data_IF_705945851031
#
_entry.id   IF_705945851031
#
_cell.length_a   1.000
_cell.length_b   1.000
_cell.length_c   1.000
_cell.angle_alpha   90.00
_cell.angle_beta   90.00
_cell.angle_gamma   90.00
#
_symmetry.space_group_name_H-M   'P 1'
#
loop_
_entity.id
_entity.type
_entity.pdbx_description
1 polymer ?
#
# COMPACT_ATOMS: atom_id res chain seq x y z
N UNK A 1 11.22 14.04 -21.19
CA UNK A 1 10.06 12.87 -20.89
C UNK A 1 10.52 12.30 -19.77
N UNK A 2 9.38 11.71 -19.29
CA UNK A 2 9.34 10.66 -18.00
C UNK A 2 8.85 9.32 -18.44
N UNK A 3 9.51 8.31 -17.12
CA UNK A 3 9.21 7.19 -17.22
C UNK A 3 8.48 6.86 -15.75
N UNK A 4 8.18 5.24 -15.96
CA UNK A 4 7.07 4.87 -14.74
C UNK A 4 8.12 3.82 -14.45
N UNK A 5 7.60 3.11 -13.15
CA UNK A 5 8.49 1.87 -12.41
C UNK A 5 7.42 0.90 -12.88
N UNK A 6 8.23 0.13 -13.30
CA UNK A 6 7.49 -1.31 -14.26
C UNK A 6 6.41 -2.23 -13.45
N UNK A 7 5.46 -2.43 -13.72
CA UNK A 7 4.05 -2.97 -13.20
C UNK A 7 5.28 -4.46 -12.76
N UNK A 8 5.58 -4.94 -12.80
CA UNK A 8 6.02 -6.55 -12.64
C UNK A 8 6.62 -6.07 -11.48
N UNK A 9 7.11 -5.26 -10.78
CA UNK A 9 8.30 -4.74 -9.82
C UNK A 9 6.98 -4.55 -8.82
N UNK A 10 6.11 -3.26 -8.80
CA UNK A 10 5.28 -2.78 -8.33
C UNK A 10 4.58 -4.18 -8.13
N UNK A 11 4.61 -4.66 -8.63
CA UNK A 11 3.81 -6.28 -8.02
C UNK A 11 4.13 -7.09 -7.37
N UNK A 12 5.39 -7.42 -7.27
CA UNK A 12 5.74 -8.03 -6.65
C UNK A 12 6.63 -6.87 -5.26
N UNK A 13 6.87 -6.21 -5.11
CA UNK A 13 7.05 -4.93 -4.27
C UNK A 13 5.44 -4.98 -3.37
N UNK A 14 4.84 -4.94 -3.99
CA UNK A 14 3.28 -5.19 -3.24
C UNK A 14 2.23 -6.24 -2.45
N UNK A 15 3.41 -7.81 -3.32
CA UNK A 15 3.16 -9.06 -2.68
C UNK A 15 3.79 -8.73 -1.33
N UNK A 16 5.04 -8.39 -1.14
CA UNK A 16 5.79 -8.45 -0.32
C UNK A 16 5.41 -7.60 0.97
N UNK A 17 4.88 -6.80 0.71
CA UNK A 17 4.00 -5.91 1.21
C UNK A 17 2.98 -6.49 2.35
N UNK A 18 2.71 -7.43 2.15
CA UNK A 18 1.47 -8.72 2.67
C UNK A 18 1.79 -8.70 3.92
N UNK A 19 0.91 -8.92 4.98
CA UNK A 19 1.16 -8.79 6.49
C UNK A 19 1.11 -10.81 6.38
N UNK A 20 2.27 -11.21 7.48
CA UNK A 20 2.42 -12.76 7.84
C UNK A 20 1.14 -13.23 8.29
N UNK A 21 0.61 -12.47 8.89
CA UNK A 21 -0.74 -12.85 9.27
C UNK A 21 -2.42 -11.99 8.91
N UNK A 22 -3.03 -12.94 7.85
CA UNK A 22 -4.06 -12.03 7.50
C UNK A 22 -5.69 -12.15 8.57
N UNK A 23 -5.31 -13.01 9.49
CA UNK A 23 -5.96 -12.86 10.54
C UNK A 23 -6.26 -11.38 11.27
N UNK A 24 -7.85 -11.13 11.80
CA UNK A 24 -8.09 -10.43 12.52
C UNK A 24 -8.39 -8.85 11.97
N UNK A 25 -8.59 -7.93 12.66
CA UNK A 25 -8.31 -6.45 12.19
C UNK A 25 -6.96 -5.71 12.37
N UNK A 26 -6.27 -6.64 12.78
CA UNK A 26 -4.53 -5.70 12.77
C UNK A 26 -3.87 -5.17 11.79
N UNK A 27 -4.05 -5.81 10.78
CA UNK A 27 -3.10 -5.86 9.79
C UNK A 27 -4.36 -4.74 8.77
N UNK A 28 -5.38 -4.93 8.76
CA UNK A 28 -6.45 -3.26 8.42
C UNK A 28 -6.38 -1.93 9.23
N UNK A 29 -6.28 -2.64 10.59
CA UNK A 29 -5.76 -1.03 11.22
C UNK A 29 -4.22 -0.38 11.01
N UNK A 30 -3.45 -1.38 11.03
CA UNK A 30 -2.33 -1.29 10.83
C UNK A 30 -1.91 -0.67 9.10
N UNK A 31 -2.51 -0.69 8.11
CA UNK A 31 -2.53 -0.21 6.69
C UNK A 31 -3.72 1.08 6.98
N UNK A 32 -4.31 1.08 7.49
CA UNK A 32 -5.32 1.95 7.69
C UNK A 32 -3.90 3.64 8.24
N UNK A 33 -3.92 3.01 9.32
CA UNK A 33 -2.75 3.69 10.19
C UNK A 33 -1.62 4.24 8.84
N UNK A 34 -0.99 3.39 8.52
CA UNK A 34 0.58 4.01 8.19
C UNK A 34 -0.45 4.78 6.43
N UNK A 35 -1.90 4.81 6.21
CA UNK A 35 -1.99 5.53 4.76
C UNK A 35 -2.69 7.15 5.30
N UNK A 36 -3.44 6.75 6.44
CA UNK A 36 -4.11 8.36 7.47
C UNK A 36 -2.38 9.32 7.16
N UNK A 37 -1.36 8.26 7.96
CA UNK A 37 -0.09 9.17 8.22
C UNK A 37 0.54 9.91 7.26
N UNK A 38 0.61 8.46 5.99
CA UNK A 38 1.46 9.38 4.73
C UNK A 38 0.89 10.69 4.17
N UNK A 39 -0.92 10.06 4.01
CA UNK A 39 -1.63 11.04 3.41
C UNK A 39 -1.54 12.55 4.15
N UNK A 40 -1.31 12.38 5.16
CA UNK A 40 -1.24 13.51 6.33
C UNK A 40 -0.38 14.53 5.98
N UNK A 41 1.03 13.87 5.72
CA UNK A 41 2.13 14.50 5.21
C UNK A 41 2.25 15.31 3.79
N UNK A 42 1.95 13.81 2.76
CA UNK A 42 1.84 14.69 1.50
C UNK A 42 0.65 15.76 1.64
N UNK A 43 -0.38 16.06 2.68
CA UNK A 43 -1.13 16.96 2.70
C UNK A 43 -0.02 18.62 3.43
N UNK A 44 0.56 18.31 4.49
CA UNK A 44 1.17 19.19 5.14
C UNK A 44 2.61 19.75 3.73
N UNK A 45 2.65 18.60 3.14
CA UNK A 45 3.70 19.67 2.35
C UNK A 45 3.00 20.21 1.34
N UNK A 46 2.10 19.86 0.65
CA UNK A 46 1.08 20.37 -0.67
C UNK A 46 0.34 22.25 0.27
N UNK A 47 0.06 21.87 1.56
CA UNK A 47 -0.18 23.08 2.00
C UNK A 47 0.63 23.61 2.67
N UNK A 48 1.50 23.33 2.95
CA UNK A 48 2.77 24.08 3.16
C UNK A 48 2.90 24.90 4.98
N UNK A 49 1.57 23.82 5.46
CA UNK A 49 1.56 24.33 6.68
C UNK A 49 1.21 23.44 7.83
N UNK A 50 1.89 23.05 9.30
CA UNK A 50 1.37 22.21 9.82
C UNK A 50 1.48 22.64 11.35
N UNK A 51 0.25 22.32 12.17
CA UNK A 51 -0.66 21.61 12.45
C UNK A 51 -1.47 21.95 11.46
N UNK A 52 -2.30 20.83 10.55
CA UNK A 52 -3.37 20.99 9.84
C UNK A 52 -4.81 21.08 10.84
N UNK A 53 -5.69 22.18 10.19
CA UNK A 53 -6.92 22.03 11.26
C UNK A 53 -7.78 21.53 10.55
N UNK A 54 -8.42 20.90 10.68
CA UNK A 54 -9.86 19.53 10.22
C UNK A 54 -11.38 20.21 10.60
N UNK A 55 -11.39 21.21 10.76
CA UNK A 55 -12.82 21.54 11.37
C UNK A 55 -13.49 21.97 10.12
N UNK A 56 -14.77 20.77 9.77
CA UNK A 56 -15.63 20.34 8.88
C UNK A 56 -16.59 21.87 8.98
N UNK A 57 -16.49 22.38 9.71
CA UNK A 57 -17.50 24.06 9.29
C UNK A 57 -16.72 25.21 8.72
N UNK A 58 -15.71 24.76 8.78
CA UNK A 58 -14.52 26.21 8.36
C UNK A 58 -14.27 25.90 6.93
N UNK A 59 -14.42 27.09 6.02
CA UNK A 59 -13.33 27.04 4.47
C UNK A 59 -12.46 26.18 4.93
N UNK A 60 -10.81 26.49 5.23
CA UNK A 60 -9.86 26.24 5.69
C UNK A 60 -9.85 24.76 5.87
N UNK A 61 -10.36 24.46 6.97
CA UNK A 61 -11.06 22.66 7.60
C UNK A 61 -11.63 21.76 6.34
N UNK A 62 -12.57 22.35 5.55
CA UNK A 62 -12.72 21.49 4.23
C UNK A 62 -12.02 21.53 3.03
N UNK A 63 -11.05 22.63 3.34
CA UNK A 63 -9.68 22.17 1.74
C UNK A 63 -8.81 21.49 2.34
N UNK A 64 -8.51 21.30 3.79
CA UNK A 64 -7.53 20.52 4.42
C UNK A 64 -8.15 19.22 4.11
N UNK A 65 -9.06 18.71 4.70
CA UNK A 65 -9.80 17.53 4.96
C UNK A 65 -9.53 17.10 3.09
N UNK A 66 -10.29 17.82 2.34
CA UNK A 66 -10.30 17.18 0.91
C UNK A 66 -8.86 17.08 0.25
N UNK A 67 -8.04 17.86 0.52
CA UNK A 67 -7.14 17.72 0.12
C UNK A 67 -5.73 15.99 0.52
N UNK A 68 -6.63 16.19 2.34
CA UNK A 68 -5.88 14.89 2.32
C UNK A 68 -6.56 13.52 2.16
N UNK A 69 -7.62 13.83 1.81
CA UNK A 69 -8.84 13.08 1.49
C UNK A 69 -7.87 12.38 0.07
N UNK A 70 -8.15 13.41 -1.18
CA UNK A 70 -7.49 13.06 -2.29
C UNK A 70 -5.88 12.34 -2.24
N UNK A 71 -5.35 12.68 -1.09
CA UNK A 71 -4.26 11.81 -1.17
C UNK A 71 -4.34 10.49 -0.71
N UNK A 72 -5.09 10.31 0.55
CA UNK A 72 -5.36 9.07 0.76
C UNK A 72 -6.10 8.42 -0.94
N UNK A 73 -6.98 9.02 -1.32
CA UNK A 73 -7.56 8.07 -2.65
C UNK A 73 -6.35 7.66 -3.47
N UNK A 74 -5.46 8.29 -3.89
CA UNK A 74 -3.90 7.94 -4.65
C UNK A 74 -3.45 6.44 -3.80
N UNK A 75 -3.52 6.78 -2.26
CA UNK A 75 -2.59 5.56 -2.19
C UNK A 75 -3.90 4.87 -2.21
N UNK A 76 -5.03 4.52 -2.16
CA UNK A 76 -5.64 3.39 -2.12
C UNK A 76 -6.26 3.04 -3.33
N UNK A 77 -6.45 3.58 -4.13
CA UNK A 77 -7.62 3.49 -5.76
C UNK A 77 -6.38 2.96 -6.21
N UNK A 78 -7.20 2.15 -7.07
CA UNK A 78 -6.52 1.30 -7.90
C UNK A 78 -7.91 1.24 -9.31
N UNK A 79 -7.56 1.41 -10.54
CA UNK A 79 -7.82 1.75 -11.57
C UNK A 79 -9.08 0.40 -11.45
N UNK A 80 -10.48 0.81 -12.36
CA UNK A 80 -11.02 -0.38 -12.16
C UNK A 80 -10.86 -1.35 -13.08
N UNK A 81 -11.15 -2.78 -12.64
CA UNK A 81 -10.98 -3.83 -13.71
C UNK A 81 -11.53 -4.14 -15.04
N UNK A 82 -11.48 -4.95 -16.30
CA UNK A 82 -12.15 -5.01 -17.36
C UNK A 82 -13.49 -4.86 -17.02
N UNK A 83 -13.80 -5.41 -16.02
CA UNK A 83 -15.51 -5.07 -15.48
C UNK A 83 -16.13 -4.05 -14.86
N UNK A 84 -15.15 -2.85 -14.87
CA UNK A 84 -15.52 -1.54 -14.19
C UNK A 84 -16.11 -1.30 -12.88
N UNK A 85 -15.51 -2.86 -11.92
CA UNK A 85 -15.75 -2.59 -10.74
C UNK A 85 -14.93 -1.62 -10.17
N UNK A 86 -14.98 -0.80 -9.44
CA UNK A 86 -14.13 -0.32 -8.25
C UNK A 86 -13.04 -0.70 -7.40
N UNK A 87 -11.76 -1.28 -7.61
CA UNK A 87 -10.94 -1.67 -7.21
C UNK A 87 -10.21 -0.78 -5.75
N UNK A 88 -9.46 -1.10 -5.07
CA UNK A 88 -9.15 -0.80 -3.88
C UNK A 88 -8.15 -1.75 -3.00
N UNK A 89 -7.10 -0.93 -2.13
CA UNK A 89 -5.88 -1.61 -1.32
C UNK A 89 -6.86 -1.78 0.20
N UNK A 90 -6.87 -2.82 0.84
CA UNK A 90 -7.66 -2.79 1.85
C UNK A 90 -6.89 -3.06 2.90
N UNK A 91 -5.89 -3.91 2.53
CA UNK A 91 -4.49 -4.12 3.28
C UNK A 91 -3.71 -3.92 2.36
N UNK A 92 -2.16 -3.90 3.05
CA UNK A 92 -1.14 -3.89 2.22
C UNK A 92 -1.14 -5.73 2.10
N UNK A 93 -0.46 -5.84 0.23
CA UNK A 93 -0.72 -6.80 -0.06
C UNK A 93 -1.96 -7.25 -0.83
N UNK A 94 -3.36 -6.48 -0.28
CA UNK A 94 -4.87 -7.03 -0.95
C UNK A 94 -5.22 -6.16 -1.49
N UNK A 95 -5.66 -6.43 -2.65
CA UNK A 95 -6.54 -5.82 -2.88
C UNK A 95 -8.14 -6.16 -3.29
N UNK A 96 -9.24 -5.46 -3.07
CA UNK A 96 -10.53 -5.79 -3.31
C UNK A 96 -11.22 -5.06 -3.98
N UNK A 97 -12.33 -5.96 -4.76
CA UNK A 97 -13.09 -5.40 -5.44
C UNK A 97 -14.60 -5.26 -4.94
N UNK A 98 -14.62 -3.95 -5.07
CA UNK A 98 -16.29 -3.11 -5.08
C UNK A 98 -15.82 -2.46 -3.32
N UNK A 99 -16.94 -3.05 -2.68
CA UNK A 99 -16.84 -2.49 -1.05
C UNK A 99 -16.90 -1.02 -1.14
N UNK A 100 -16.98 -1.00 0.24
CA UNK A 100 -16.57 0.43 1.03
C UNK A 100 -15.65 1.22 0.01
N UNK A 101 -15.75 2.48 -0.40
CA UNK A 101 -14.88 3.38 -1.18
C UNK A 101 -13.63 4.65 -0.51
N UNK A 102 -12.82 4.69 -0.64
CA UNK A 102 -11.50 4.67 0.16
C UNK A 102 -12.15 6.82 0.61
N UNK A 103 -12.70 7.45 -0.35
CA UNK A 103 -13.38 8.44 0.15
C UNK A 103 -14.25 8.65 1.04
N UNK A 104 -15.15 6.85 1.27
CA UNK A 104 -16.13 7.11 2.26
C UNK A 104 -15.18 6.44 3.17
N UNK A 105 -14.68 5.34 3.30
CA UNK A 105 -13.42 5.25 4.85
C UNK A 105 -12.98 5.83 5.47
N UNK A 106 -12.50 7.26 4.71
CA UNK A 106 -11.22 7.81 5.65
C UNK A 106 -12.64 9.12 6.07
N UNK A 107 -13.86 8.81 5.40
CA UNK A 107 -14.62 9.98 6.28
C UNK A 107 -15.25 9.40 7.40
N UNK A 108 -15.36 8.21 7.68
CA UNK A 108 -16.25 7.58 8.37
C UNK A 108 -15.19 6.84 8.95
N UNK A 109 -13.95 6.33 8.98
CA UNK A 109 -13.06 5.78 10.21
C UNK A 109 -11.77 7.26 10.01
N UNK A 110 -11.95 7.42 9.96
CA UNK A 110 -10.47 8.70 10.36
C UNK A 110 -11.47 10.24 11.03
N UNK A 111 -11.70 10.65 9.71
CA UNK A 111 -12.31 12.37 10.46
C UNK A 111 -13.49 12.26 11.41
N UNK A 112 -14.07 11.17 10.92
CA UNK A 112 -15.30 10.76 12.00
C UNK A 112 -15.08 10.15 13.48
N UNK A 113 -14.26 9.25 13.65
CA UNK A 113 -13.93 8.79 14.84
C UNK A 113 -12.86 9.08 15.35
N UNK A 114 -11.24 9.11 15.31
CA UNK A 114 -10.50 9.70 16.18
C UNK A 114 -10.26 11.37 15.97
N UNK A 115 -10.83 12.32 14.80
CA UNK A 115 -10.60 13.36 14.93
C UNK A 115 -11.69 14.24 15.22
N UNK A 116 -13.00 13.96 15.12
CA UNK A 116 -14.07 13.90 15.84
C UNK A 116 -14.03 13.90 17.53
N UNK A 117 -13.67 12.62 18.04
CA UNK A 117 -13.73 12.13 19.41
C UNK A 117 -12.01 13.18 19.62
N UNK A 118 -10.88 13.11 19.10
CA UNK A 118 -10.12 14.01 19.75
C UNK A 118 -10.43 15.70 19.38
N UNK A 119 -10.93 16.20 18.95
CA UNK A 119 -11.88 17.54 18.73
C UNK A 119 -12.65 17.68 20.56
N UNK A 120 -13.08 16.89 20.30
CA UNK A 120 -13.80 16.79 22.12
C UNK A 120 -13.25 16.60 23.49
N UNK A 121 -12.21 15.84 23.21
CA UNK A 121 -11.31 15.21 24.43
C UNK A 121 -10.81 16.38 24.97
N UNK A 122 -10.37 16.73 26.73
CA UNK A 122 -9.92 17.36 27.14
C UNK A 122 -8.28 16.88 27.28
N UNK A 123 -8.03 15.22 26.91
CA UNK A 123 -6.69 14.75 26.81
C UNK A 123 -6.32 14.78 25.84
N UNK A 124 -4.88 14.39 25.41
CA UNK A 124 -4.12 14.60 24.47
C UNK A 124 -4.32 13.02 23.70
N UNK A 125 -4.83 12.76 22.27
CA UNK A 125 -5.27 11.75 21.25
C UNK A 125 -3.84 11.31 20.72
N UNK A 126 -3.36 10.72 21.18
CA UNK A 126 -2.13 10.41 19.74
C UNK A 126 -3.12 8.89 19.29
N UNK A 127 -2.81 8.78 17.56
CA UNK A 127 -2.85 7.85 16.68
C UNK A 127 -2.07 7.44 15.98
N UNK A 128 -2.07 6.05 15.69
CA UNK A 128 -3.04 4.91 16.08
C UNK A 128 -2.48 4.85 17.66
N UNK A 129 -3.45 3.88 18.36
CA UNK A 129 -2.88 4.04 19.87
C UNK A 129 -2.35 2.28 19.24
N UNK A 130 -2.49 1.19 18.49
CA UNK A 130 -1.91 0.54 18.53
C UNK A 130 -0.89 0.18 16.79
N UNK A 131 -0.25 -0.38 16.40
CA UNK A 131 1.06 -0.82 17.56
C UNK A 131 1.59 0.77 18.38
N UNK A 132 1.77 1.95 17.37
CA UNK A 132 2.34 2.84 18.41
C UNK A 132 2.20 4.31 17.55
N UNK A 133 1.77 5.63 18.30
CA UNK A 133 1.38 6.42 17.25
C UNK A 133 2.41 7.33 16.68
N UNK A 134 1.46 7.60 15.38
CA UNK A 134 2.22 8.68 14.22
C UNK A 134 2.27 10.21 14.97
N UNK A 135 0.57 10.10 14.50
CA UNK A 135 0.11 11.67 14.91
C UNK A 135 -0.57 11.59 16.28
N UNK A 136 -0.69 13.15 16.50
CA UNK A 136 -1.88 13.27 17.18
C UNK A 136 -2.31 14.70 17.30
N UNK A 137 -3.76 14.19 17.77
CA UNK A 137 -4.78 15.23 17.54
C UNK A 137 -5.35 16.16 18.68
N UNK A 138 -6.46 17.33 18.36
CA UNK A 138 -7.30 17.48 18.80
C UNK A 138 -6.87 18.95 19.89
N UNK A 139 -7.28 19.65 20.47
CA UNK A 139 -6.77 21.07 21.41
C UNK A 139 -5.63 20.98 22.35
N UNK A 140 -5.58 19.65 22.86
CA UNK A 140 -4.64 18.86 24.01
C UNK A 140 -3.24 18.86 23.35
N UNK A 141 -3.20 18.35 22.18
CA UNK A 141 -2.22 18.01 21.70
C UNK A 141 -1.34 18.84 20.25
N UNK A 142 -2.36 19.01 19.72
CA UNK A 142 -2.17 19.42 18.29
C UNK A 142 -2.39 21.01 18.43
N UNK A 143 -2.95 21.50 19.73
CA UNK A 143 -2.97 23.25 19.85
C UNK A 143 -4.04 23.60 18.83
N UNK A 144 -4.76 22.84 18.67
CA UNK A 144 -6.41 23.10 17.35
C UNK A 144 -7.42 22.17 17.57
N UNK A 145 -8.60 22.70 17.82
CA UNK A 145 -9.29 21.73 18.33
C UNK A 145 -9.93 20.75 17.48
N UNK A 146 -9.93 20.95 16.30
CA UNK A 146 -10.08 20.09 15.05
C UNK A 146 -8.57 19.49 14.37
N UNK A 147 -7.42 19.75 15.29
CA UNK A 147 -6.09 19.55 14.54
C UNK A 147 -5.56 18.52 14.41
N UNK A 148 -4.66 18.20 13.49
CA UNK A 148 -3.56 16.89 13.61
C UNK A 148 -2.44 17.36 12.91
N UNK A 149 -1.48 17.01 14.27
CA UNK A 149 0.23 17.35 14.25
C UNK A 149 0.99 15.91 14.00
N UNK A 150 2.08 15.89 13.95
CA UNK A 150 2.75 14.78 14.19
C UNK A 150 2.94 14.74 15.70
N UNK A 151 2.80 13.28 16.08
CA UNK A 151 3.30 12.37 17.27
C UNK A 151 4.66 12.87 17.34
N UNK A 152 5.19 13.27 18.17
CA UNK A 152 6.67 13.67 19.07
C UNK A 152 7.79 12.23 18.10
N UNK A 153 7.34 10.94 18.92
CA UNK A 153 8.15 9.58 18.19
C UNK A 153 7.65 9.05 17.20
N UNK A 154 7.15 9.90 16.03
CA UNK A 154 6.63 9.42 14.88
C UNK A 154 7.80 8.40 14.05
N UNK A 155 8.90 9.28 13.61
CA UNK A 155 10.19 8.44 13.68
C UNK A 155 10.54 7.10 14.25
N UNK A 156 10.51 6.42 15.66
CA UNK A 156 10.72 5.59 16.19
C UNK A 156 9.61 4.45 15.98
N UNK A 157 8.42 5.57 16.03
CA UNK A 157 6.98 4.40 15.93
C UNK A 157 6.65 4.17 14.65
N UNK A 158 6.94 4.82 13.67
CA UNK A 158 6.81 4.51 12.16
C UNK A 158 7.33 2.90 11.74
N UNK A 159 8.31 2.31 11.87
CA UNK A 159 8.77 1.22 11.60
C UNK A 159 8.22 0.13 12.13
N UNK A 160 7.40 0.10 13.42
CA UNK A 160 6.41 -0.86 14.33
C UNK A 160 5.51 -0.85 13.79
N UNK A 161 4.96 -0.49 12.42
CA UNK A 161 4.14 -0.93 11.69
C UNK A 161 4.45 -1.45 10.50
N UNK A 162 5.44 -1.56 10.48
CA UNK A 162 5.96 -2.46 8.72
C UNK A 162 6.49 -3.59 9.98
N UNK A 163 6.60 -4.22 10.68
CA UNK A 163 7.37 -5.30 11.65
C UNK A 163 6.65 -6.99 11.04
N UNK A 164 5.51 -7.01 10.71
CA UNK A 164 4.88 -7.97 10.15
C UNK A 164 4.69 -8.14 9.26
N UNK A 165 5.33 -7.84 8.14
CA UNK A 165 5.13 -7.85 6.54
C UNK A 165 6.28 -9.15 5.92
N UNK A 166 5.68 -9.60 4.95
CA UNK A 166 6.30 -10.78 4.38
C UNK A 166 8.04 -10.19 4.17
N UNK A 167 8.48 -8.80 3.63
CA UNK A 167 8.72 -8.13 2.95
C UNK A 167 10.12 -8.25 3.88
N UNK A 168 11.34 -8.16 3.54
CA UNK A 168 12.61 -7.93 4.32
C UNK A 168 13.04 -6.36 3.90
N UNK A 169 12.16 -5.65 3.15
CA UNK A 169 12.95 -4.46 2.68
C UNK A 169 11.64 -3.68 2.68
N UNK A 170 10.87 -3.61 3.94
CA UNK A 170 9.44 -2.72 4.13
C UNK A 170 9.77 -1.25 3.04
N UNK A 171 10.62 -0.36 3.67
CA UNK A 171 10.68 0.54 3.15
C UNK A 171 10.75 0.85 1.71
N UNK A 172 11.89 0.34 0.70
CA UNK A 172 11.64 0.28 -0.46
C UNK A 172 10.78 -0.01 -0.94
N UNK A 173 10.18 -1.45 -0.44
CA UNK A 173 8.46 -2.37 -1.07
C UNK A 173 7.83 -1.08 -0.85
N UNK A 174 7.60 -0.31 -0.02
CA UNK A 174 6.75 0.43 0.42
C UNK A 174 6.91 1.95 -0.50
N UNK A 175 8.10 2.68 -0.75
CA UNK A 175 8.49 3.52 -1.68
C UNK A 175 8.08 3.21 -3.08
N UNK A 176 8.25 1.82 -3.63
CA UNK A 176 7.34 1.48 -4.57
C UNK A 176 6.06 1.16 -4.95
N UNK A 177 5.93 0.99 -4.17
CA UNK A 177 3.49 1.81 -3.81
C UNK A 177 3.70 2.60 -4.03
N UNK A 178 3.77 3.38 -2.90
CA UNK A 178 3.08 4.65 -2.67
C UNK A 178 3.51 5.31 -4.01
N UNK A 179 4.91 5.32 -4.64
CA UNK A 179 5.20 6.42 -6.13
C UNK A 179 4.86 5.58 -7.39
N UNK A 180 3.84 4.51 -7.35
CA UNK A 180 3.75 3.87 -8.35
C UNK A 180 3.27 4.37 -9.64
N UNK A 181 2.56 5.53 -9.30
CA UNK A 181 1.62 6.55 -10.39
C UNK A 181 2.63 7.45 -10.51
N UNK A 182 3.29 7.90 -9.99
CA UNK A 182 4.62 9.29 -10.00
C UNK A 182 5.09 9.30 -11.60
N UNK A 183 5.11 9.77 -11.96
CA UNK A 183 6.07 9.80 -13.35
C UNK A 183 7.60 10.36 -12.73
N UNK A 184 8.26 9.70 -13.06
CA UNK A 184 10.09 9.25 -12.74
C UNK A 184 11.04 10.50 -14.19
N UNK A 185 12.07 11.03 -13.56
CA UNK A 185 12.66 11.60 -15.15
C UNK A 185 13.58 10.44 -15.29
N UNK A 186 13.87 10.35 -16.88
CA UNK A 186 14.13 9.51 -17.93
C UNK A 186 15.68 9.46 -17.61
N UNK A 187 16.44 10.67 -16.65
CA UNK A 187 18.02 10.40 -16.02
C UNK A 187 18.30 9.64 -15.11
N UNK A 188 17.00 9.07 -14.73
CA UNK A 188 17.58 8.14 -13.32
C UNK A 188 17.61 6.51 -14.10
N UNK A 189 18.74 6.01 -13.73
CA UNK A 189 18.99 5.08 -14.22
C UNK A 189 18.84 3.28 -13.01
N UNK A 190 19.03 4.11 -11.62
CA UNK A 190 18.86 3.62 -10.28
C UNK A 190 17.97 3.34 -9.92
N UNK A 191 17.00 2.21 -9.91
CA UNK A 191 15.89 2.19 -9.04
C UNK A 191 15.96 3.36 -7.78
N UNK A 192 16.69 3.14 -6.87
CA UNK A 192 17.09 3.77 -5.39
C UNK A 192 16.98 5.65 -5.49
N UNK A 193 17.72 5.83 -6.56
CA UNK A 193 18.07 7.82 -6.70
C UNK A 193 16.50 7.82 -7.27
N UNK A 194 15.73 6.89 -8.38
CA UNK A 194 13.83 7.12 -8.39
C UNK A 194 13.25 7.12 -7.49
N UNK A 195 13.59 6.34 -6.50
CA UNK A 195 12.30 6.16 -5.34
C UNK A 195 13.00 7.57 -4.37
N UNK A 196 13.81 7.94 -4.04
CA UNK A 196 14.26 8.97 -3.29
C UNK A 196 13.67 10.17 -3.88
N UNK A 197 14.01 10.44 -5.18
CA UNK A 197 13.43 11.59 -6.26
C UNK A 197 12.15 11.81 -5.91
N UNK A 198 11.03 10.86 -5.91
CA UNK A 198 9.81 10.93 -6.14
C UNK A 198 9.65 10.57 -4.40
N UNK A 199 9.73 10.38 -3.88
CA UNK A 199 8.95 10.43 -2.11
C UNK A 199 9.76 11.49 -1.69
N UNK A 200 10.98 12.40 -2.70
CA UNK A 200 11.60 13.78 -1.72
C UNK A 200 10.44 14.53 -2.80
N UNK A 201 9.76 14.69 -3.93
CA UNK A 201 8.55 15.20 -4.49
C UNK A 201 7.13 15.28 -3.98
N UNK A 202 6.98 14.25 -3.06
CA UNK A 202 5.37 13.77 -2.75
C UNK A 202 5.72 14.29 -1.33
N UNK A 203 6.52 14.05 -0.33
CA UNK A 203 6.50 13.90 1.14
C UNK A 203 7.23 15.11 1.70
N UNK A 204 7.14 15.50 3.05
CA UNK A 204 8.16 16.72 3.60
C UNK A 204 9.38 16.01 3.95
N UNK A 205 10.12 16.76 4.07
CA UNK A 205 11.74 17.27 4.29
C UNK A 205 12.02 16.06 5.57
N UNK A 206 11.45 16.18 6.40
CA UNK A 206 11.41 15.03 7.56
C UNK A 206 11.34 13.30 7.02
N UNK A 207 9.95 13.42 6.75
CA UNK A 207 9.49 12.38 6.01
C UNK A 207 10.46 11.67 5.39
N UNK A 208 10.61 12.49 4.40
CA UNK A 208 11.77 11.79 3.20
C UNK A 208 13.19 11.57 3.70
N UNK A 209 13.63 12.55 4.44
CA UNK A 209 14.61 12.23 4.76
C UNK A 209 14.76 11.13 5.73
N UNK A 210 14.10 10.87 6.54
CA UNK A 210 13.62 9.35 7.25
C UNK A 210 13.91 8.60 6.53
N UNK A 211 13.07 7.94 5.48
CA UNK A 211 12.49 6.84 4.56
C UNK A 211 13.43 6.70 4.00
N UNK A 212 14.79 7.60 3.13
CA UNK A 212 15.52 7.22 2.25
C UNK A 212 16.56 6.97 3.47
N UNK A 213 16.83 7.06 4.46
CA UNK A 213 17.66 6.77 5.32
C UNK A 213 17.09 4.95 5.85
N UNK A 214 16.28 5.09 5.99
CA UNK A 214 15.62 3.57 5.97
C UNK A 214 15.60 2.74 4.81
N UNK A 215 15.76 3.16 3.57
CA UNK A 215 15.89 2.34 2.70
C UNK A 215 17.27 1.95 2.36
N UNK A 216 18.55 2.57 2.94
CA UNK A 216 19.93 3.11 2.79
C UNK A 216 19.74 1.72 3.56
N UNK A 217 19.54 1.53 4.35
CA UNK A 217 19.79 0.40 5.70
C UNK A 217 19.41 -1.30 5.62
N UNK A 218 18.33 -1.02 4.36
CA UNK A 218 17.67 -2.11 3.91
C UNK A 218 18.98 -3.16 3.06
N UNK A 219 19.52 -3.49 3.52
CA UNK A 219 21.11 -4.44 2.75
C UNK A 219 20.56 -5.02 1.73
N UNK A 220 19.67 -4.81 0.96
CA UNK A 220 19.38 -5.89 -0.10
C UNK A 220 18.31 -5.06 -0.98
N UNK A 221 18.83 -4.21 -2.08
CA UNK A 221 17.92 -3.72 -3.26
C UNK A 221 17.21 -5.23 -3.69
N UNK A 222 15.82 -4.50 -4.34
CA UNK A 222 15.25 -5.82 -5.21
C UNK A 222 16.44 -6.67 -6.11
N UNK A 223 16.68 -7.96 -5.47
CA UNK A 223 17.74 -8.57 -6.79
C UNK A 223 16.88 -8.92 -8.03
N UNK A 224 17.47 -8.27 -8.82
CA UNK A 224 16.72 -8.27 -10.67
C UNK A 224 15.72 -8.52 -10.68
N UNK A 225 15.11 -6.96 -11.02
CA UNK A 225 14.37 -6.98 -12.06
C UNK A 225 15.03 -5.75 -13.33
N UNK A 226 15.22 -6.64 -14.19
CA UNK A 226 16.47 -6.47 -15.34
C UNK A 226 15.97 -5.23 -16.13
N UNK A 227 14.37 -4.58 -16.38
CA UNK A 227 13.89 -3.44 -16.59
C UNK A 227 13.15 -3.05 -15.60
N UNK A 228 13.76 -2.35 -14.79
CA UNK A 228 13.06 -1.72 -13.71
C UNK A 228 11.89 -0.37 -13.76
N UNK A 229 12.16 0.42 -15.44
CA UNK A 229 11.34 1.77 -15.60
C UNK A 229 10.83 1.46 -17.26
N UNK A 230 9.77 1.62 -17.31
CA UNK A 230 8.90 1.67 -18.53
C UNK A 230 8.46 3.14 -18.99
N UNK A 231 8.72 3.37 -20.60
CA UNK A 231 8.33 4.65 -21.35
C UNK A 231 6.76 5.09 -21.19
N UNK A 232 6.00 4.31 -20.98
CA UNK A 232 4.46 4.64 -21.25
C UNK A 232 4.31 3.74 -19.44
N UNK A 233 2.95 4.62 -18.98
CA UNK A 233 2.23 3.83 -18.16
C UNK A 233 1.46 3.11 -18.69
N UNK A 234 1.69 1.89 -17.22
CA UNK A 234 0.84 0.64 -17.19
C UNK A 234 0.26 0.38 -16.18
N UNK A 235 -1.14 0.89 -15.49
CA UNK A 235 -1.28 0.86 -14.18
C UNK A 235 -0.95 -0.51 -13.82
N UNK A 236 -0.56 -1.06 -12.92
CA UNK A 236 -0.18 -1.72 -12.16
C UNK A 236 -0.98 -2.25 -11.06
N UNK A 237 -1.41 -3.42 -11.02
CA UNK A 237 -2.02 -4.47 -9.49
C UNK A 237 -3.46 -4.51 -10.76
N UNK A 238 -3.57 -4.58 -12.21
CA UNK A 238 -4.65 -4.65 -12.90
C UNK A 238 -5.19 -6.48 -13.18
N UNK A 239 -3.75 -6.91 -12.70
CA UNK A 239 -4.35 -8.77 -13.27
C UNK A 239 -5.09 -9.45 -12.28
N UNK A 240 -5.87 -10.38 -12.38
CA UNK A 240 -6.57 -11.14 -11.62
C UNK A 240 -5.43 -12.71 -11.58
N UNK A 241 -3.67 -12.01 -11.31
CA UNK A 241 -3.13 -12.74 -10.76
C UNK A 241 -3.23 -13.01 -8.95
N UNK A 242 -3.92 -12.12 -8.53
CA UNK A 242 -4.34 -12.74 -7.03
C UNK A 242 -5.10 -13.66 -7.03
N UNK A 243 -5.53 -14.45 -8.23
CA UNK A 243 -6.53 -15.58 -7.95
C UNK A 243 -5.95 -17.57 -8.19
N UNK A 244 -4.69 -17.11 -8.73
CA UNK A 244 -4.30 -18.66 -8.95
C UNK A 244 -2.38 -18.23 -8.15
N UNK A 245 -2.72 -18.09 -6.95
CA UNK A 245 -1.78 -19.17 -5.96
C UNK A 245 -2.50 -20.35 -6.07
N UNK A 246 -1.68 -21.32 -6.79
CA UNK A 246 -1.95 -22.32 -6.09
C UNK A 246 -0.87 -22.47 -4.61
N UNK A 247 -1.96 -22.92 -3.31
CA UNK A 247 -1.52 -22.92 -2.00
C UNK A 247 -0.31 -23.24 -2.18
N UNK A 248 1.31 -23.41 -1.71
CA UNK A 248 2.00 -24.01 -1.32
C UNK A 248 1.54 -25.56 -0.57
N UNK A 249 0.40 -25.72 -0.07
CA UNK A 249 -0.19 -26.85 0.22
C UNK A 249 -0.33 -27.87 -1.07
N UNK A 250 -0.71 -27.27 -2.13
CA UNK A 250 -1.14 -28.11 -3.46
C UNK A 250 0.03 -28.63 -4.09
N UNK A 251 0.90 -27.77 -4.13
CA UNK A 251 2.57 -28.03 -4.94
C UNK A 251 3.10 -29.17 -3.87
N UNK A 252 3.18 -28.89 -2.47
CA UNK A 252 3.59 -29.88 -1.72
C UNK A 252 2.63 -31.59 -1.66
N UNK A 253 1.29 -31.03 -1.43
CA UNK A 253 0.33 -32.41 -1.62
C UNK A 253 0.66 -32.97 -2.78
N UNK A 254 1.09 -32.45 -4.29
CA UNK A 254 0.92 -33.13 -5.27
C UNK A 254 2.88 -33.37 -5.44
N UNK A 255 3.58 -33.41 -4.55
CA UNK A 255 5.07 -33.89 -4.53
C UNK A 255 4.57 -35.36 -3.45
N UNK A 256 3.54 -34.88 -2.59
CA UNK A 256 3.75 -36.36 -1.56
C UNK A 256 2.32 -37.74 -2.45
N UNK A 257 2.16 -37.38 -3.31
CA UNK A 257 0.74 -38.43 -3.77
C UNK A 257 1.87 -39.60 -4.67
N UNK A 258 1.48 -40.57 -4.67
CA UNK A 258 2.03 -41.45 -5.30
C UNK A 258 2.63 -41.58 -6.65
N UNK A 259 3.27 -42.39 -7.43
CA UNK A 259 3.29 -42.07 -9.14
C UNK A 259 1.77 -42.33 -9.67
N UNK A 260 1.71 -43.78 -9.25
CA UNK A 260 0.25 -44.25 -9.90
C UNK A 260 -0.98 -43.51 -9.65
N UNK A 261 -1.00 -42.96 -8.37
CA UNK A 261 -2.21 -41.95 -8.24
C UNK A 261 -2.10 -40.74 -9.14
N UNK A 262 -0.77 -40.11 -9.71
CA UNK A 262 -0.44 -38.62 -10.13
C UNK A 262 -0.96 -38.99 -11.93
N UNK A 263 -0.45 -40.81 -12.29
CA UNK A 263 -0.84 -40.92 -13.54
C UNK A 263 -2.23 -41.33 -13.54
N UNK A 264 -3.10 -41.51 -13.22
CA UNK A 264 -4.49 -41.79 -12.75
C UNK A 264 -5.34 -40.10 -12.96
N UNK A 265 -4.58 -39.51 -12.24
CA UNK A 265 -5.04 -37.95 -12.38
C UNK A 265 -4.58 -37.52 -13.54
N UNK A 266 -3.63 -37.73 -13.76
CA UNK A 266 -3.21 -37.01 -15.10
C UNK A 266 -4.30 -37.83 -16.72
N UNK A 267 -4.55 -38.89 -16.93
CA UNK A 267 -5.33 -39.41 -17.17
C UNK A 267 -7.02 -38.74 -17.20
N UNK A 268 -7.61 -38.50 -16.08
CA UNK A 268 -8.75 -37.92 -16.09
C UNK A 268 -9.06 -36.35 -16.16
N UNK A 269 -7.32 -35.63 -16.13
CA UNK A 269 -8.05 -34.72 -16.02
C UNK A 269 -7.59 -34.02 -18.07
N UNK A 270 -6.76 -35.12 -18.25
CA UNK A 270 -6.86 -35.02 -19.93
C UNK A 270 -8.28 -35.63 -20.74
N UNK A 271 -8.72 -36.58 -20.24
CA UNK A 271 -10.11 -36.48 -21.07
C UNK A 271 -11.34 -35.76 -20.75
N UNK A 272 -11.34 -34.87 -19.47
CA UNK A 272 -11.99 -34.00 -19.31
C UNK A 272 -11.58 -32.71 -20.21
N UNK A 273 -10.12 -32.44 -20.25
CA UNK A 273 -9.74 -31.63 -21.33
C UNK A 273 -10.43 -32.08 -22.66
N UNK A 274 -10.27 -33.40 -23.34
CA UNK A 274 -10.84 -33.82 -24.58
C UNK A 274 -12.22 -33.49 -24.33
N UNK A 275 -13.15 -33.81 -23.59
CA UNK A 275 -14.69 -33.51 -23.20
C UNK A 275 -15.01 -32.42 -23.67
N UNK A 276 -14.48 -31.50 -23.57
CA UNK A 276 -14.53 -29.75 -23.48
C UNK A 276 -13.58 -29.25 -25.08
N UNK A 277 -13.41 -30.02 -26.08
CA UNK A 277 -12.61 -29.61 -26.82
C UNK A 277 -11.20 -28.87 -26.96
N UNK A 278 -10.78 -28.66 -25.66
CA UNK A 278 -9.70 -28.01 -25.23
C UNK A 278 -8.67 -28.69 -25.93
N UNK A 279 -8.32 -28.31 -26.61
CA UNK A 279 -6.26 -28.58 -27.41
C UNK A 279 -5.38 -28.30 -26.21
N UNK A 280 -4.36 -28.92 -25.89
CA UNK A 280 -3.18 -28.51 -24.89
C UNK A 280 -2.01 -29.10 -25.90
N UNK A 281 -0.95 -28.91 -25.61
CA UNK A 281 0.72 -29.74 -26.26
C UNK A 281 0.71 -30.47 -25.61
N UNK A 282 0.80 -31.65 -26.04
CA UNK A 282 1.36 -33.01 -25.41
C UNK A 282 3.04 -32.82 -24.55
N UNK A 283 3.42 -32.62 -24.18
CA UNK A 283 4.42 -32.76 -23.11
C UNK A 283 5.26 -34.34 -24.22
N UNK A 284 5.80 -34.57 -25.43
CA UNK A 284 6.30 -35.80 -25.84
C UNK A 284 7.55 -35.35 -25.87
N UNK A 285 8.23 -36.22 -24.95
CA UNK A 285 10.09 -36.14 -24.70
C UNK A 285 10.41 -36.05 -26.47
#
# INVERSE_FOLDING_TARGET
MSCYLNPKMIELSFKRLAPISSAGKKPLERTSALMYFLAFDAAVKKLGCCPLDMNPRSIKGKNNRQVMELEFIKLMQLKPSEDKEARHVVVLGKVEKGGTPPEKRISSNFFTVPVKKASESAEACNYPNRPAPLLKMGSAAARIKWGIDYHNDWKTNLPKLLVELKGNTPFTDLAVFVTRNDPIPKDYTKVHEALSFAIRNRFGQDLATFWEKRMDAEKVFVKHCEDPFRSSYSDPLTADAFTMECNGSDRAALKTLDKDVLADRIVYLEGLLDAQDIEYQSITD
#
